data_IF_154909805366
#
_entry.id   IF_154909805366
#
_cell.length_a   1.000
_cell.length_b   1.000
_cell.length_c   1.000
_cell.angle_alpha   90.00
_cell.angle_beta   90.00
_cell.angle_gamma   90.00
#
_symmetry.space_group_name_H-M   'P 1'
#
loop_
_entity.id
_entity.type
_entity.pdbx_description
1 polymer ?
#
# COMPACT_ATOMS: atom_id res chain seq x y z
N UNK A 1 -12.58 -56.71 41.05
CA UNK A 1 -11.33 -55.98 40.39
C UNK A 1 -11.47 -54.51 41.23
N UNK A 2 -10.61 -54.76 41.82
CA UNK A 2 -10.38 -53.19 42.99
C UNK A 2 -10.28 -51.90 42.40
N UNK A 3 -10.81 -50.83 42.59
CA UNK A 3 -11.13 -49.80 42.44
C UNK A 3 -9.93 -49.10 42.13
N UNK A 4 -8.69 -49.37 43.38
CA UNK A 4 -7.70 -48.98 43.39
C UNK A 4 -6.31 -49.50 42.40
N UNK A 5 -6.96 -50.57 41.61
CA UNK A 5 -5.90 -51.39 40.99
C UNK A 5 -6.32 -50.01 39.04
N UNK A 6 -7.64 -50.39 39.03
CA UNK A 6 -7.99 -49.57 37.67
C UNK A 6 -7.80 -47.84 38.31
N UNK A 7 -8.00 -47.05 38.87
CA UNK A 7 -7.31 -46.16 39.22
C UNK A 7 -5.67 -46.26 38.46
N UNK A 8 -5.21 -46.80 39.40
CA UNK A 8 -3.09 -47.25 38.80
C UNK A 8 -2.94 -47.20 36.89
N UNK A 9 -3.96 -48.24 36.82
CA UNK A 9 -3.93 -48.50 35.52
C UNK A 9 -4.11 -47.80 34.63
N UNK A 10 -5.28 -46.76 35.01
CA UNK A 10 -5.79 -45.49 34.18
C UNK A 10 -4.40 -44.33 34.27
N UNK A 11 -3.51 -43.48 35.54
CA UNK A 11 -2.77 -43.17 35.77
C UNK A 11 -1.72 -43.86 34.89
N UNK A 12 -1.07 -44.63 34.87
CA UNK A 12 0.06 -45.76 33.88
C UNK A 12 -0.54 -45.46 32.49
N UNK A 13 -1.52 -45.21 31.90
CA UNK A 13 -1.83 -45.08 30.77
C UNK A 13 -2.17 -43.89 30.19
N UNK A 14 -2.35 -42.57 31.36
CA UNK A 14 -2.08 -41.45 30.95
C UNK A 14 -0.57 -41.15 30.81
N UNK A 15 0.29 -41.60 31.69
CA UNK A 15 1.68 -40.95 31.60
C UNK A 15 2.42 -41.68 30.13
N UNK A 16 2.08 -42.77 30.11
CA UNK A 16 2.72 -43.15 28.81
C UNK A 16 1.94 -42.35 27.77
N UNK A 17 0.76 -41.72 27.33
CA UNK A 17 0.24 -40.96 26.92
C UNK A 17 0.84 -40.08 26.75
N UNK A 18 0.88 -38.97 27.52
CA UNK A 18 1.46 -37.95 27.60
C UNK A 18 2.99 -38.10 27.35
N UNK A 19 3.53 -39.03 27.88
CA UNK A 19 5.19 -39.18 27.57
C UNK A 19 5.27 -39.36 25.86
N UNK A 20 4.68 -39.81 25.14
CA UNK A 20 4.14 -40.21 23.93
C UNK A 20 4.04 -38.41 23.23
N UNK A 21 3.02 -37.78 23.31
CA UNK A 21 2.55 -36.42 23.18
C UNK A 21 3.98 -35.80 23.09
N UNK A 22 4.52 -35.94 24.23
CA UNK A 22 6.24 -34.86 24.50
C UNK A 22 6.87 -35.23 23.74
N UNK A 23 7.22 -36.30 23.37
CA UNK A 23 8.14 -37.03 22.34
C UNK A 23 7.76 -36.39 21.26
N UNK A 24 6.46 -36.19 20.56
CA UNK A 24 6.28 -36.08 19.13
C UNK A 24 6.53 -34.31 19.17
N UNK A 25 5.79 -33.72 20.02
CA UNK A 25 6.29 -32.66 20.12
C UNK A 25 7.54 -31.74 20.18
N UNK A 26 8.62 -32.87 20.79
CA UNK A 26 10.07 -32.58 20.80
C UNK A 26 10.51 -32.88 19.77
N UNK A 27 9.80 -33.82 18.56
CA UNK A 27 10.50 -34.15 17.50
C UNK A 27 9.63 -33.47 16.38
N UNK A 28 9.07 -32.53 16.44
CA UNK A 28 8.07 -31.80 15.63
C UNK A 28 7.17 -32.55 14.36
N UNK A 29 6.97 -33.57 15.09
CA UNK A 29 5.82 -34.48 14.37
C UNK A 29 4.74 -34.37 13.74
N UNK A 30 4.24 -33.35 13.72
CA UNK A 30 3.09 -32.19 13.27
C UNK A 30 3.16 -31.16 12.63
N UNK A 31 4.19 -30.77 12.46
CA UNK A 31 4.43 -29.47 11.37
C UNK A 31 4.92 -28.53 11.60
N UNK A 32 5.72 -27.85 10.75
CA UNK A 32 6.05 -26.59 11.02
C UNK A 32 5.06 -25.99 10.66
N UNK A 33 4.86 -24.78 10.67
CA UNK A 33 4.19 -23.47 9.86
C UNK A 33 4.85 -23.32 8.62
N UNK A 34 4.30 -23.70 7.20
CA UNK A 34 5.17 -23.41 6.20
C UNK A 34 5.48 -22.13 6.21
N UNK A 35 6.95 -21.75 6.06
CA UNK A 35 7.30 -20.01 5.63
C UNK A 35 6.48 -19.65 5.03
N UNK A 36 5.66 -18.02 5.47
CA UNK A 36 4.59 -17.17 4.86
C UNK A 36 5.53 -16.86 3.76
N UNK A 37 5.13 -16.90 2.88
CA UNK A 37 5.86 -16.27 1.49
C UNK A 37 6.12 -14.45 1.88
N UNK A 38 7.03 -13.79 1.96
CA UNK A 38 7.34 -12.67 2.17
C UNK A 38 6.25 -12.21 1.56
N UNK A 39 5.65 -11.13 2.58
CA UNK A 39 4.41 -10.05 1.75
C UNK A 39 5.69 -9.22 1.10
N UNK A 40 5.61 -8.55 -0.21
CA UNK A 40 6.16 -7.28 -1.11
C UNK A 40 5.94 -6.57 0.12
N UNK A 41 7.22 -5.34 0.41
CA UNK A 41 7.05 -4.59 0.95
C UNK A 41 6.27 -3.45 0.21
N UNK A 42 5.02 -2.63 1.18
CA UNK A 42 4.35 -1.79 0.39
C UNK A 42 5.57 -0.75 -0.24
N UNK A 43 5.22 -0.64 -1.81
CA UNK A 43 5.90 0.67 -1.70
C UNK A 43 5.79 1.64 -1.06
N UNK A 44 7.31 1.88 -0.89
CA UNK A 44 7.32 3.65 -0.01
C UNK A 44 6.67 4.88 -0.81
N UNK A 45 6.76 4.99 -1.97
CA UNK A 45 6.07 5.80 -2.91
C UNK A 45 4.55 5.94 -1.99
N UNK A 46 3.60 5.03 -1.82
CA UNK A 46 2.18 4.84 -0.91
C UNK A 46 2.22 5.07 -0.04
N UNK A 47 3.58 5.06 1.16
CA UNK A 47 3.45 5.00 2.59
C UNK A 47 3.98 6.52 2.47
N UNK A 48 4.95 7.15 2.00
CA UNK A 48 5.18 8.34 2.03
C UNK A 48 4.34 9.59 2.50
N UNK A 49 4.82 10.07 3.51
CA UNK A 49 3.86 11.57 3.87
C UNK A 49 4.73 12.72 3.67
N UNK A 50 6.13 12.57 3.18
CA UNK A 50 6.91 13.94 2.59
C UNK A 50 5.25 14.56 2.04
N UNK A 51 5.38 16.09 2.29
CA UNK A 51 5.13 16.95 1.76
C UNK A 51 5.34 17.26 0.66
N UNK A 52 6.76 17.17 0.30
CA UNK A 52 7.80 17.45 -0.85
C UNK A 52 7.13 16.03 -2.28
N UNK A 53 6.21 16.92 -2.43
CA UNK A 53 5.79 16.08 -4.22
C UNK A 53 6.84 15.83 -4.58
N UNK A 54 7.40 14.57 -5.70
CA UNK A 54 8.16 14.62 -6.76
C UNK A 54 7.58 15.24 -8.08
N UNK A 55 8.59 15.78 -8.35
CA UNK A 55 8.14 16.48 -9.84
C UNK A 55 8.07 15.23 -10.90
N UNK A 56 6.65 15.88 -11.81
CA UNK A 56 6.06 15.13 -12.71
C UNK A 56 7.81 14.82 -14.07
N UNK A 57 8.70 15.69 -14.20
CA UNK A 57 9.57 15.26 -15.00
C UNK A 57 10.54 14.46 -13.89
N UNK A 58 10.57 13.92 -12.77
CA UNK A 58 11.71 13.21 -11.81
C UNK A 58 10.65 11.61 -11.86
N UNK A 59 9.31 11.66 -11.99
CA UNK A 59 8.60 10.89 -12.27
C UNK A 59 8.94 9.58 -14.04
N UNK A 60 8.91 10.66 -14.94
CA UNK A 60 9.25 10.13 -16.09
C UNK A 60 10.55 9.49 -15.96
N UNK A 61 11.61 10.14 -15.74
CA UNK A 61 13.19 9.67 -15.73
C UNK A 61 13.03 8.27 -15.28
N UNK A 62 12.41 8.01 -13.71
CA UNK A 62 11.78 6.97 -12.81
C UNK A 62 11.03 5.69 -13.27
N UNK A 63 10.55 6.15 -14.81
CA UNK A 63 9.47 5.67 -15.60
C UNK A 63 8.86 5.02 -14.12
N UNK A 64 7.91 5.80 -13.14
CA UNK A 64 6.89 5.24 -12.42
C UNK A 64 5.66 5.69 -13.20
N UNK A 65 4.68 4.83 -12.30
CA UNK A 65 3.15 5.21 -13.09
C UNK A 65 2.49 6.72 -13.17
N UNK A 66 2.14 7.01 -14.11
CA UNK A 66 1.99 8.53 -14.74
C UNK A 66 1.12 8.36 -15.11
N UNK A 67 -0.16 7.66 -14.09
CA UNK A 67 -1.70 7.76 -14.71
C UNK A 67 -2.47 8.98 -14.02
N UNK A 68 -1.64 9.25 -13.01
CA UNK A 68 -2.80 10.50 -11.88
C UNK A 68 -2.24 12.02 -12.66
N UNK A 69 -1.27 11.72 -13.87
CA UNK A 69 -1.08 12.60 -14.69
C UNK A 69 -1.64 12.31 -16.36
N UNK A 70 -2.33 11.70 -16.16
CA UNK A 70 -3.44 11.43 -17.17
C UNK A 70 -4.48 12.02 -17.73
N UNK A 71 -4.43 13.76 -17.90
CA UNK A 71 -5.27 14.38 -17.85
C UNK A 71 -6.68 14.64 -18.78
N UNK A 72 -6.47 13.23 -19.99
CA UNK A 72 -7.38 13.05 -20.67
C UNK A 72 -8.08 11.96 -20.41
N UNK A 73 -8.07 11.26 -18.83
CA UNK A 73 -9.13 10.13 -18.51
C UNK A 73 -10.54 10.92 -18.06
N UNK A 74 -9.88 12.38 -18.23
CA UNK A 74 -11.21 13.57 -17.52
C UNK A 74 -11.52 15.20 -18.64
N UNK A 75 -10.70 14.80 -18.94
CA UNK A 75 -10.75 15.93 -20.47
C UNK A 75 -10.51 15.61 -21.68
N UNK A 76 -11.24 15.98 -22.60
CA UNK A 76 -11.36 15.51 -24.19
C UNK A 76 -10.22 16.46 -24.73
N UNK A 77 -9.01 15.56 -25.79
CA UNK A 77 -8.08 16.01 -25.97
C UNK A 77 -8.45 17.52 -26.79
N UNK A 78 -9.47 17.68 -27.94
CA UNK A 78 -9.40 18.27 -28.61
C UNK A 78 -11.02 19.41 -28.15
N UNK A 79 -10.92 19.63 -26.54
CA UNK A 79 -11.58 20.49 -25.96
C UNK A 79 -10.68 20.88 -25.02
N UNK A 80 -10.13 22.23 -24.89
CA UNK A 80 -9.50 22.66 -23.53
C UNK A 80 -11.09 22.40 -22.71
N UNK A 81 -10.28 22.80 -21.41
CA UNK A 81 -11.62 23.58 -20.42
C UNK A 81 -11.49 25.42 -19.89
N UNK A 82 -12.66 25.67 -19.80
CA UNK A 82 -12.71 26.68 -19.93
C UNK A 82 -12.08 27.26 -18.90
N UNK A 83 -10.83 28.10 -18.95
CA UNK A 83 -10.06 28.71 -17.56
C UNK A 83 -11.50 30.24 -16.89
N UNK A 84 -11.18 30.02 -15.96
CA UNK A 84 -11.84 31.13 -14.61
C UNK A 84 -10.94 31.42 -13.85
N UNK A 85 -10.70 33.38 -14.16
CA UNK A 85 -9.97 33.81 -12.99
C UNK A 85 -10.94 34.79 -11.94
N UNK A 86 -10.47 35.20 -10.80
CA UNK A 86 -11.08 35.98 -9.93
C UNK A 86 -10.74 37.40 -10.52
N UNK A 87 -10.70 38.32 -9.13
CA UNK A 87 -11.28 39.92 -9.39
C UNK A 87 -9.75 40.56 -9.81
N UNK A 88 -8.75 39.60 -9.26
CA UNK A 88 -7.49 39.98 -9.51
C UNK A 88 -6.88 38.97 -10.60
N UNK A 89 -7.30 38.22 -11.50
CA UNK A 89 -7.18 38.07 -12.68
C UNK A 89 -6.06 36.79 -12.28
N UNK A 90 -6.15 36.09 -11.06
CA UNK A 90 -5.57 34.53 -10.80
C UNK A 90 -6.61 33.62 -11.39
N UNK A 91 -6.05 32.44 -11.32
CA UNK A 91 -6.94 31.34 -12.11
C UNK A 91 -7.07 30.47 -10.85
N UNK A 92 -8.54 30.39 -11.08
CA UNK A 92 -9.58 29.64 -9.84
C UNK A 92 -9.25 28.53 -10.29
N UNK A 93 -8.53 27.51 -9.67
CA UNK A 93 -8.38 26.31 -9.37
C UNK A 93 -9.43 25.46 -8.90
N UNK A 94 -10.05 24.39 -9.98
CA UNK A 94 -11.24 23.69 -9.77
C UNK A 94 -11.22 22.65 -8.34
N UNK A 95 -12.08 22.57 -7.60
CA UNK A 95 -11.74 21.65 -6.49
C UNK A 95 -11.44 20.51 -6.48
N UNK A 96 -11.60 19.80 -7.67
CA UNK A 96 -11.34 18.59 -8.29
C UNK A 96 -9.70 18.68 -8.78
N UNK A 97 -9.19 19.76 -8.70
CA UNK A 97 -7.89 20.18 -8.98
C UNK A 97 -7.40 20.22 -7.47
N UNK A 98 -7.56 20.70 -5.91
CA UNK A 98 -7.28 21.23 -5.18
C UNK A 98 -5.88 20.79 -4.61
N UNK A 99 -5.57 19.21 -5.06
CA UNK A 99 -4.33 19.14 -4.54
C UNK A 99 -3.69 18.47 -6.14
N UNK A 100 -3.56 19.46 -7.20
CA UNK A 100 -2.19 18.94 -8.30
C UNK A 100 -1.43 20.32 -7.90
N UNK A 101 -0.61 19.97 -7.54
CA UNK A 101 0.35 20.65 -7.48
C UNK A 101 1.15 20.85 -9.03
N UNK A 102 0.80 21.98 -9.87
CA UNK A 102 1.65 21.71 -10.97
C UNK A 102 2.41 22.87 -10.68
N UNK A 103 3.80 23.12 -11.24
CA UNK A 103 4.66 24.04 -10.98
C UNK A 103 4.55 25.25 -11.67
N UNK A 104 4.14 26.55 -11.18
CA UNK A 104 3.90 27.74 -11.68
C UNK A 104 4.94 28.53 -12.50
N UNK A 105 5.09 28.99 -13.60
CA UNK A 105 6.24 29.65 -13.99
C UNK A 105 6.74 30.57 -13.38
N UNK A 106 7.45 31.43 -13.82
CA UNK A 106 8.56 32.17 -13.01
C UNK A 106 8.14 33.82 -12.80
N UNK A 107 6.65 33.85 -13.17
CA UNK A 107 5.44 34.93 -13.09
C UNK A 107 4.22 34.57 -11.71
N UNK A 108 4.25 33.26 -11.47
CA UNK A 108 3.34 32.74 -11.03
C UNK A 108 1.99 32.87 -11.61
N UNK A 109 1.88 32.84 -12.94
CA UNK A 109 1.03 32.51 -13.82
C UNK A 109 1.05 30.92 -14.34
N UNK A 110 0.13 30.34 -14.02
CA UNK A 110 -0.34 29.11 -14.85
C UNK A 110 -0.50 29.20 -16.17
N UNK A 111 0.20 29.79 -17.14
CA UNK A 111 0.49 30.16 -18.31
C UNK A 111 0.67 28.62 -19.46
N UNK A 112 1.13 27.86 -18.61
CA UNK A 112 1.82 26.89 -18.92
C UNK A 112 1.27 25.33 -18.42
N UNK A 113 -0.25 25.01 -18.64
CA UNK A 113 -0.45 23.86 -18.53
C UNK A 113 -0.12 22.87 -19.96
N UNK A 114 0.52 23.46 -20.78
CA UNK A 114 1.82 23.11 -21.08
C UNK A 114 2.88 22.66 -21.08
N UNK A 115 2.80 21.49 -20.73
CA UNK A 115 3.65 20.27 -21.45
C UNK A 115 2.32 19.49 -21.34
N UNK A 116 1.54 19.14 -21.88
CA UNK A 116 1.13 17.68 -22.92
C UNK A 116 1.44 18.28 -24.37
N UNK A 117 2.79 17.68 -24.85
CA UNK A 117 3.53 16.82 -25.83
C UNK A 117 3.18 15.72 -25.77
#
# INVERSE_FOLDING_TARGET
MNARRRIFQVLDGLVVLFLLLAAAFLLRLWGEPLPLPSLPLVDPAVTNTATARISYAELIRRKEDLSDFDCYACHEKDKPPPLRFDAEHNLIIPEEHENIVMGHGRHNRNNNCFNCQ
#
